data_IF_744614678250
#
_entry.id   IF_744614678250
#
_cell.length_a   1.000
_cell.length_b   1.000
_cell.length_c   1.000
_cell.angle_alpha   90.00
_cell.angle_beta   90.00
_cell.angle_gamma   90.00
#
_symmetry.space_group_name_H-M   'P 1'
#
loop_
_entity.id
_entity.type
_entity.pdbx_description
1 polymer ?
#
# COMPACT_ATOMS: atom_id res chain seq x y z
N UNK A 1 -60.13 -3.40 49.45
CA UNK A 1 -60.72 -4.54 48.90
C UNK A 1 -59.66 -4.75 47.17
N UNK A 2 -58.92 -6.22 47.45
CA UNK A 2 -58.40 -6.87 46.05
C UNK A 2 -57.56 -6.50 45.11
N UNK A 3 -56.28 -6.34 44.93
CA UNK A 3 -55.75 -7.50 44.82
C UNK A 3 -55.54 -8.13 42.84
N UNK A 4 -54.57 -8.18 42.44
CA UNK A 4 -54.14 -9.20 41.56
C UNK A 4 -53.97 -8.49 39.86
N UNK A 5 -52.85 -8.30 39.59
CA UNK A 5 -51.74 -9.29 39.27
C UNK A 5 -51.50 -9.64 37.76
N UNK A 6 -51.13 -9.50 36.89
CA UNK A 6 -50.25 -10.66 35.68
C UNK A 6 -50.87 -10.13 34.61
N UNK A 7 -50.66 -9.87 32.99
CA UNK A 7 -49.28 -10.47 32.95
C UNK A 7 -47.93 -9.51 31.58
N UNK A 8 -46.82 -9.98 32.12
CA UNK A 8 -45.84 -9.76 31.59
C UNK A 8 -45.60 -11.08 30.21
N UNK A 9 -45.50 -10.62 28.73
CA UNK A 9 -44.72 -11.27 28.28
C UNK A 9 -44.63 -10.58 26.51
N UNK A 10 -43.64 -10.13 26.57
CA UNK A 10 -42.62 -10.71 25.59
C UNK A 10 -43.09 -9.84 24.14
N UNK A 11 -42.75 -8.76 23.62
CA UNK A 11 -42.48 -8.55 22.36
C UNK A 11 -41.22 -7.83 22.24
N UNK A 12 -40.29 -8.93 22.35
CA UNK A 12 -38.68 -9.30 21.64
C UNK A 12 -38.89 -8.96 20.69
N UNK A 13 -39.23 -8.63 19.42
CA UNK A 13 -39.52 -8.73 17.98
C UNK A 13 -38.17 -8.35 17.18
N UNK A 14 -36.56 -9.13 17.69
CA UNK A 14 -36.14 -9.36 16.69
C UNK A 14 -35.97 -8.41 15.41
N UNK A 15 -35.39 -7.35 15.81
CA UNK A 15 -34.82 -6.82 14.68
C UNK A 15 -33.45 -7.49 13.96
N UNK A 16 -33.77 -8.39 13.23
CA UNK A 16 -33.15 -9.37 12.55
C UNK A 16 -31.76 -8.56 11.93
N UNK A 17 -30.80 -8.59 12.07
CA UNK A 17 -29.60 -8.42 11.79
C UNK A 17 -29.53 -8.25 10.34
N UNK A 18 -29.69 -6.96 9.89
CA UNK A 18 -30.06 -7.32 8.36
C UNK A 18 -28.64 -7.40 7.91
N UNK A 19 -28.69 -8.31 6.54
CA UNK A 19 -27.19 -8.72 5.38
C UNK A 19 -26.89 -7.60 4.52
N UNK A 20 -27.70 -6.42 4.84
CA UNK A 20 -27.77 -5.59 3.92
C UNK A 20 -26.36 -5.01 3.16
N UNK A 21 -24.90 -4.81 4.08
CA UNK A 21 -23.88 -4.05 4.87
C UNK A 21 -23.37 -5.11 3.77
N UNK A 22 -23.68 -6.64 3.75
CA UNK A 22 -22.88 -7.48 3.00
C UNK A 22 -23.25 -7.44 1.77
N UNK A 23 -24.44 -7.30 0.98
CA UNK A 23 -25.00 -6.99 -0.26
C UNK A 23 -24.09 -5.49 -1.13
N UNK A 24 -24.30 -4.81 0.13
CA UNK A 24 -23.74 -3.42 -0.74
C UNK A 24 -22.08 -3.40 -0.46
N UNK A 25 -21.78 -4.20 0.26
CA UNK A 25 -19.88 -4.40 -0.14
C UNK A 25 -19.47 -5.23 -1.08
N UNK A 26 -20.42 -6.65 -1.29
CA UNK A 26 -19.88 -7.33 -2.64
C UNK A 26 -20.73 -6.88 -3.53
N UNK A 27 -21.56 -5.46 -4.35
CA UNK A 27 -22.09 -5.25 -4.85
C UNK A 27 -20.47 -3.88 -5.21
N UNK A 28 -19.94 -3.26 -4.60
CA UNK A 28 -19.26 -2.30 -4.39
C UNK A 28 -17.70 -2.58 -4.72
N UNK A 29 -17.12 -3.99 -4.39
CA UNK A 29 -15.82 -4.45 -4.22
C UNK A 29 -15.98 -4.67 -6.11
N UNK A 30 -17.67 -5.72 -6.62
CA UNK A 30 -17.69 -5.84 -8.15
C UNK A 30 -17.62 -4.80 -8.94
N UNK A 31 -18.02 -3.69 -8.69
CA UNK A 31 -18.08 -2.31 -9.63
C UNK A 31 -16.66 -1.59 -9.36
N UNK A 32 -16.01 -1.81 -8.47
CA UNK A 32 -14.37 -1.19 -8.40
C UNK A 32 -13.41 -2.44 -9.16
N UNK A 33 -14.34 -3.81 -9.32
CA UNK A 33 -13.56 -4.37 -9.90
C UNK A 33 -13.85 -4.23 -11.39
N UNK A 34 -15.03 -4.25 -12.02
CA UNK A 34 -15.44 -4.05 -12.98
C UNK A 34 -14.68 -2.87 -13.54
N UNK A 35 -14.73 -1.28 -13.02
CA UNK A 35 -13.96 -0.08 -13.42
C UNK A 35 -12.74 -1.04 -13.48
N UNK A 36 -11.68 -1.37 -12.77
CA UNK A 36 -10.49 -1.86 -12.46
C UNK A 36 -10.38 -2.44 -13.85
N UNK A 37 -10.89 -3.22 -14.43
CA UNK A 37 -10.80 -3.92 -15.45
C UNK A 37 -11.02 -3.35 -16.99
N UNK A 38 -12.05 -2.13 -16.85
CA UNK A 38 -12.31 -1.02 -17.87
C UNK A 38 -10.54 -0.39 -18.41
N UNK A 39 -10.11 -0.05 -16.97
CA UNK A 39 -9.31 1.27 -17.10
C UNK A 39 -8.15 0.57 -17.33
N UNK A 40 -8.24 -0.80 -16.95
CA UNK A 40 -6.69 -2.06 -17.62
C UNK A 40 -7.04 -2.56 -19.30
N UNK A 41 -7.92 -2.29 -19.61
CA UNK A 41 -8.14 -2.76 -20.74
C UNK A 41 -7.83 -1.67 -21.62
N UNK A 42 -7.92 -0.27 -20.93
CA UNK A 42 -8.06 1.04 -21.85
C UNK A 42 -5.93 1.21 -21.97
N UNK A 43 -5.79 1.02 -20.96
CA UNK A 43 -4.08 1.13 -20.61
C UNK A 43 -3.26 0.23 -21.60
N UNK A 44 -4.11 -1.12 -21.30
CA UNK A 44 -3.36 -2.18 -22.40
C UNK A 44 -3.51 -1.58 -23.72
N UNK A 45 -4.46 -1.47 -24.23
CA UNK A 45 -4.30 -1.04 -25.60
C UNK A 45 -3.55 0.17 -26.68
N UNK A 46 -3.80 1.34 -24.77
CA UNK A 46 -2.45 2.30 -25.21
C UNK A 46 -1.13 1.84 -25.35
N UNK A 47 -0.72 1.26 -24.59
CA UNK A 47 0.44 0.41 -24.34
C UNK A 47 1.18 -0.50 -25.87
N UNK A 48 0.28 -1.43 -26.24
CA UNK A 48 0.28 -2.04 -27.67
C UNK A 48 -0.06 -1.29 -28.60
N UNK A 49 -0.31 0.21 -28.77
CA UNK A 49 -0.56 1.33 -29.73
C UNK A 49 0.83 2.06 -29.72
N UNK A 50 1.58 2.13 -28.82
CA UNK A 50 2.54 3.20 -27.83
C UNK A 50 3.66 2.47 -28.27
N UNK A 51 3.84 1.35 -29.00
CA UNK A 51 4.65 -0.20 -29.48
C UNK A 51 5.47 -1.00 -28.37
N UNK A 52 4.60 -0.98 -26.85
CA UNK A 52 5.24 -1.43 -26.47
C UNK A 52 5.08 -3.40 -26.32
N UNK A 53 5.79 -3.97 -25.95
CA UNK A 53 5.87 -5.62 -26.05
C UNK A 53 6.30 -6.42 -24.49
N UNK A 54 5.30 -7.49 -24.15
CA UNK A 54 5.77 -7.90 -22.64
C UNK A 54 7.03 -9.05 -23.20
N UNK A 55 7.57 -9.84 -23.00
CA UNK A 55 8.68 -10.82 -23.00
C UNK A 55 7.85 -11.73 -23.25
N UNK A 56 8.59 -13.01 -24.38
CA UNK A 56 7.72 -14.02 -24.44
C UNK A 56 7.76 -14.87 -23.30
N UNK A 57 7.01 -15.70 -23.14
CA UNK A 57 6.90 -16.98 -22.02
C UNK A 57 6.09 -16.14 -20.52
N UNK A 58 5.82 -14.60 -20.90
CA UNK A 58 5.55 -14.12 -19.61
C UNK A 58 3.62 -13.61 -20.30
N UNK A 59 2.98 -13.41 -19.13
CA UNK A 59 1.20 -13.17 -19.39
C UNK A 59 1.06 -12.59 -20.54
N UNK A 60 -0.26 -12.71 -21.27
CA UNK A 60 0.04 -11.36 -22.01
C UNK A 60 -0.23 -10.21 -21.56
N UNK A 61 0.37 -8.89 -21.94
CA UNK A 61 0.53 -7.30 -21.64
C UNK A 61 -1.13 -7.49 -21.04
N UNK A 62 -2.29 -7.64 -21.42
CA UNK A 62 -3.95 -7.29 -20.69
C UNK A 62 -4.10 -8.22 -19.77
N UNK A 63 -3.49 -9.41 -19.60
CA UNK A 63 -3.56 -10.03 -18.22
C UNK A 63 -2.66 -9.45 -17.00
N UNK A 64 -1.47 -9.28 -17.89
CA UNK A 64 -0.55 -8.21 -16.38
C UNK A 64 -1.09 -6.99 -15.93
N UNK A 65 -1.70 -5.84 -17.25
CA UNK A 65 -2.55 -4.98 -16.48
C UNK A 65 -3.39 -5.53 -15.53
N UNK A 66 -4.47 -6.06 -16.16
CA UNK A 66 -5.76 -6.92 -15.26
C UNK A 66 -5.40 -6.53 -13.49
N UNK A 67 -4.62 -7.93 -13.19
CA UNK A 67 -3.34 -8.07 -12.33
C UNK A 67 -2.93 -6.56 -12.06
N UNK A 68 -2.42 -5.72 -12.16
CA UNK A 68 -2.11 -4.40 -11.70
C UNK A 68 -2.70 -3.55 -11.27
N UNK A 69 -3.89 -3.49 -12.14
CA UNK A 69 -5.35 -3.02 -11.81
C UNK A 69 -6.14 -3.33 -10.72
N UNK A 70 -6.42 -4.75 -10.47
CA UNK A 70 -6.95 -5.32 -9.41
C UNK A 70 -6.08 -5.29 -8.45
N UNK A 71 -4.53 -5.13 -7.96
CA UNK A 71 -4.00 -5.12 -7.17
C UNK A 71 -4.24 -3.58 -6.73
N UNK A 72 -3.68 -2.42 -7.58
CA UNK A 72 -4.14 -0.92 -6.81
C UNK A 72 -5.45 -0.75 -6.34
N UNK A 73 -6.63 -1.76 -6.25
CA UNK A 73 -8.13 -1.38 -5.82
C UNK A 73 -7.81 -2.37 -4.98
N UNK A 74 -7.16 -3.19 -4.50
CA UNK A 74 -7.09 -4.31 -3.19
C UNK A 74 -6.86 -3.38 -2.12
N UNK A 75 -8.29 -3.76 -1.30
CA UNK A 75 -7.93 -2.97 0.31
C UNK A 75 -8.01 -4.29 1.14
N UNK A 76 -7.33 -4.40 2.63
CA UNK A 76 -8.08 -4.98 3.52
C UNK A 76 -9.63 -4.85 3.94
N UNK A 77 -10.16 -5.41 5.12
CA UNK A 77 -11.63 -5.22 5.81
C UNK A 77 -11.73 -3.62 6.36
N UNK A 78 -10.68 -3.04 6.52
CA UNK A 78 -10.86 -1.29 7.15
C UNK A 78 -10.97 -0.43 5.90
N UNK A 79 -10.38 -0.78 4.67
CA UNK A 79 -10.35 0.07 3.51
C UNK A 79 -8.87 0.51 3.03
N UNK A 80 -7.78 -0.38 4.15
CA UNK A 80 -6.54 -0.02 4.03
C UNK A 80 -5.94 -0.55 2.75
N UNK A 81 -5.06 -0.11 2.12
CA UNK A 81 -4.50 0.13 0.64
C UNK A 81 -3.92 -1.42 1.09
N UNK A 82 -3.78 -2.76 0.20
CA UNK A 82 -2.46 -4.04 0.73
C UNK A 82 -1.52 -3.95 -0.28
N UNK A 83 -1.53 -2.83 -1.04
CA UNK A 83 -0.19 -2.48 -1.94
C UNK A 83 0.86 -1.11 -2.01
N UNK A 84 1.78 -0.88 -1.80
CA UNK A 84 2.66 -0.07 -2.69
C UNK A 84 2.56 -0.25 -3.93
N UNK A 85 2.35 1.08 -4.81
CA UNK A 85 2.08 -0.14 -6.28
C UNK A 85 2.97 1.50 -7.36
N UNK A 86 3.78 1.47 -7.64
CA UNK A 86 4.31 2.29 -8.22
C UNK A 86 4.24 1.94 -10.02
N UNK A 87 4.57 2.92 -10.72
CA UNK A 87 5.23 3.04 -12.40
C UNK A 87 6.07 3.99 -12.27
N UNK A 88 7.43 2.73 -13.37
CA UNK A 88 8.37 3.53 -13.84
C UNK A 88 8.52 3.44 -15.29
N UNK A 89 9.50 4.10 -15.60
CA UNK A 89 10.00 4.52 -17.32
C UNK A 89 11.57 4.75 -17.65
N UNK A 90 12.12 3.80 -17.95
CA UNK A 90 13.16 4.68 -18.64
C UNK A 90 13.63 3.80 -20.22
N UNK A 91 14.75 5.18 -20.77
CA UNK A 91 15.71 4.51 -21.74
C UNK A 91 16.91 4.32 -21.73
N UNK A 92 17.17 3.54 -22.20
CA UNK A 92 18.50 2.88 -22.42
C UNK A 92 18.96 2.21 -23.54
N UNK A 93 20.40 2.20 -23.72
CA UNK A 93 20.85 1.59 -24.84
C UNK A 93 20.88 -0.07 -25.32
N UNK A 94 20.65 -0.63 -24.12
CA UNK A 94 19.89 -1.70 -24.11
C UNK A 94 18.79 -1.94 -23.42
N UNK A 95 17.74 -3.45 -23.36
CA UNK A 95 16.71 -3.48 -22.29
C UNK A 95 17.11 -3.80 -20.93
N UNK A 96 18.03 -4.15 -21.01
CA UNK A 96 19.05 -4.33 -19.54
C UNK A 96 19.04 -3.25 -18.76
N UNK A 97 19.91 -1.92 -19.47
CA UNK A 97 19.91 -1.09 -18.75
C UNK A 97 19.01 -0.16 -18.36
N UNK A 98 18.22 -0.17 -19.63
CA UNK A 98 16.56 0.48 -19.51
C UNK A 98 15.88 0.29 -17.66
N UNK A 99 16.09 -1.30 -18.30
CA UNK A 99 15.23 -2.12 -16.91
C UNK A 99 15.66 -1.95 -15.54
N UNK A 100 17.02 -2.01 -15.19
CA UNK A 100 17.79 -1.41 -14.08
C UNK A 100 17.98 -0.37 -13.80
N UNK A 101 17.42 0.95 -14.58
CA UNK A 101 17.19 2.40 -14.11
C UNK A 101 15.75 2.30 -13.99
N UNK A 102 15.08 1.97 -14.60
CA UNK A 102 13.60 1.75 -14.36
C UNK A 102 13.40 0.91 -12.76
N UNK A 103 13.81 -0.01 -12.81
CA UNK A 103 13.30 -0.73 -11.23
C UNK A 103 14.31 0.36 -10.26
N UNK A 104 15.17 0.69 -10.26
CA UNK A 104 15.66 1.71 -9.26
C UNK A 104 14.67 3.14 -9.43
N UNK A 105 14.42 3.40 -10.31
CA UNK A 105 13.41 4.57 -10.01
C UNK A 105 11.71 4.25 -9.58
N UNK A 106 11.36 2.92 -9.89
CA UNK A 106 10.43 2.49 -8.90
C UNK A 106 10.34 2.35 -6.87
N UNK A 107 11.60 1.46 -7.41
CA UNK A 107 12.10 1.25 -5.85
C UNK A 107 11.95 2.39 -5.28
N UNK A 108 13.19 3.78 -5.49
CA UNK A 108 12.86 4.53 -5.03
C UNK A 108 11.71 5.43 -4.41
N UNK A 109 10.80 5.65 -5.63
CA UNK A 109 9.34 6.36 -5.38
C UNK A 109 8.83 4.96 -3.99
N UNK A 110 8.49 3.45 -4.43
CA UNK A 110 8.13 3.13 -3.08
C UNK A 110 8.74 3.44 -1.40
N UNK A 111 10.63 3.51 -1.59
CA UNK A 111 10.92 3.68 -0.28
C UNK A 111 10.04 5.23 -0.31
N UNK A 112 10.09 6.04 -0.82
CA UNK A 112 9.26 7.63 -0.62
C UNK A 112 8.17 7.14 -0.13
N UNK A 113 7.41 6.31 -0.60
CA UNK A 113 5.73 6.62 -0.43
C UNK A 113 5.47 5.87 1.08
N UNK A 114 6.34 4.53 1.26
CA UNK A 114 6.54 4.55 2.48
C UNK A 114 6.58 5.20 3.70
N UNK A 115 7.78 6.13 3.51
CA UNK A 115 8.62 6.80 4.30
C UNK A 115 7.66 8.19 4.55
N UNK A 116 6.89 8.38 3.93
CA UNK A 116 6.03 9.88 4.25
C UNK A 116 4.71 9.24 4.79
N UNK A 117 4.15 8.15 4.54
CA UNK A 117 2.79 7.17 5.49
C UNK A 117 3.33 7.22 6.16
N UNK A 118 4.37 6.34 6.45
CA UNK A 118 4.87 6.54 8.19
C UNK A 118 5.14 7.33 8.97
N UNK A 119 5.81 8.54 8.39
CA UNK A 119 5.82 9.89 8.80
C UNK A 119 5.10 10.52 9.35
N UNK A 120 3.59 10.75 8.51
CA UNK A 120 2.48 10.73 8.83
C UNK A 120 1.24 10.21 9.67
N UNK A 121 2.06 8.47 9.71
CA UNK A 121 1.48 8.05 11.18
C UNK A 121 1.91 8.43 12.64
N UNK A 122 3.38 8.32 12.22
CA UNK A 122 4.14 8.69 13.68
C UNK A 122 4.01 10.52 14.28
N UNK A 123 3.77 11.27 13.16
CA UNK A 123 3.48 12.83 13.61
C UNK A 123 1.91 12.86 14.08
N UNK A 124 1.04 12.37 13.56
CA UNK A 124 -0.29 11.74 14.08
C UNK A 124 -0.54 11.32 15.48
N UNK A 125 0.54 10.56 16.17
CA UNK A 125 0.77 9.96 17.15
C UNK A 125 1.44 10.44 18.49
N UNK A 126 2.39 11.06 18.03
CA UNK A 126 3.35 12.17 19.04
C UNK A 126 1.52 13.50 18.98
N UNK A 127 1.30 13.85 18.31
CA UNK A 127 0.53 15.17 18.92
C UNK A 127 -0.35 14.36 19.49
N UNK A 128 -0.75 13.27 19.42
CA UNK A 128 -1.65 12.67 20.22
C UNK A 128 -1.41 12.05 21.78
N UNK A 129 0.08 11.78 21.72
CA UNK A 129 0.90 11.74 23.11
C UNK A 129 1.55 13.04 23.70
N UNK A 130 1.30 12.66 25.11
CA UNK A 130 1.80 13.87 26.15
C UNK A 130 3.44 13.62 26.01
N UNK A 131 3.93 13.63 25.31
CA UNK A 131 5.43 14.08 25.06
C UNK A 131 6.27 15.08 25.50
N UNK A 132 7.39 14.68 26.21
CA UNK A 132 8.12 16.24 25.85
C UNK A 132 8.69 16.99 24.88
N UNK A 133 9.50 17.88 25.23
CA UNK A 133 9.96 18.68 23.83
C UNK A 133 11.22 17.77 23.38
N UNK A 134 11.91 17.16 24.64
CA UNK A 134 13.16 16.57 23.71
C UNK A 134 13.01 15.19 22.95
N UNK A 135 11.59 14.58 23.67
CA UNK A 135 11.23 13.13 23.10
C UNK A 135 11.14 13.71 21.60
N UNK A 136 10.26 14.56 21.50
CA UNK A 136 9.33 14.72 20.38
C UNK A 136 10.53 15.72 19.18
N UNK A 137 11.47 15.81 19.93
CA UNK A 137 12.44 16.43 18.72
C UNK A 137 13.34 14.53 18.51
N UNK A 138 13.76 14.50 18.97
CA UNK A 138 14.17 12.89 19.11
C UNK A 138 13.57 11.82 18.36
N UNK A 139 12.21 11.48 18.43
CA UNK A 139 11.57 11.25 17.53
C UNK A 139 11.12 11.78 16.38
N UNK A 140 11.42 13.12 16.15
CA UNK A 140 11.53 13.57 14.26
C UNK A 140 12.90 13.22 13.93
N UNK A 141 14.15 13.27 14.41
CA UNK A 141 15.29 12.93 14.27
C UNK A 141 15.27 11.20 13.72
N UNK A 142 14.69 10.65 14.56
CA UNK A 142 14.57 9.07 14.16
C UNK A 142 13.47 9.04 12.98
N UNK A 143 12.67 9.91 12.68
CA UNK A 143 11.84 9.49 10.94
C UNK A 143 12.76 9.95 10.05
N UNK A 144 13.35 10.97 10.09
CA UNK A 144 14.02 11.69 9.34
C UNK A 144 15.56 10.28 8.85
N UNK A 145 15.70 10.09 9.73
CA UNK A 145 16.52 8.92 9.46
C UNK A 145 16.02 7.52 8.77
N UNK A 146 14.86 7.51 9.39
CA UNK A 146 14.00 6.71 8.53
C UNK A 146 13.86 6.34 7.38
N UNK A 147 12.88 7.76 6.68
CA UNK A 147 12.93 8.39 5.48
C UNK A 147 14.64 7.74 4.81
N UNK A 148 15.33 7.88 5.29
CA UNK A 148 17.12 7.97 4.83
C UNK A 148 17.26 6.15 4.76
N UNK A 149 17.38 5.47 5.27
CA UNK A 149 17.26 3.86 5.28
C UNK A 149 16.28 3.33 5.31
N UNK A 150 15.06 3.53 5.03
CA UNK A 150 13.64 2.58 4.35
C UNK A 150 14.10 1.90 3.01
N UNK A 151 14.61 2.87 2.11
CA UNK A 151 15.18 1.89 0.38
C UNK A 151 15.82 0.62 0.67
N UNK A 152 16.98 1.11 1.59
CA UNK A 152 17.92 -0.01 1.89
C UNK A 152 17.44 -1.47 2.54
N UNK A 153 16.13 -1.12 3.27
CA UNK A 153 15.79 -1.99 4.04
C UNK A 153 14.34 -2.20 3.79
N UNK A 154 13.86 -2.26 2.15
CA UNK A 154 13.25 -3.16 1.64
C UNK A 154 13.65 -4.51 1.12
N UNK A 155 12.84 -5.11 1.33
CA UNK A 155 12.08 -6.66 1.19
C UNK A 155 12.46 -6.92 -0.04
N UNK A 156 11.48 -8.15 -0.50
CA UNK A 156 11.38 -8.74 -1.97
C UNK A 156 10.18 -7.61 -2.19
N UNK A 157 10.52 -6.93 -3.71
CA UNK A 157 9.73 -6.61 -4.40
C UNK A 157 9.30 -7.05 -5.63
N UNK A 158 7.79 -7.12 -5.91
CA UNK A 158 7.26 -8.13 -7.07
C UNK A 158 7.20 -7.47 -8.30
N UNK A 159 7.72 -7.70 -9.13
CA UNK A 159 7.43 -7.15 -10.46
C UNK A 159 6.29 -7.39 -11.41
N UNK A 160 5.01 -6.77 -11.62
CA UNK A 160 3.58 -6.75 -11.88
C UNK A 160 3.25 -6.52 -13.47
N UNK A 161 4.21 -5.63 -13.94
CA UNK A 161 4.11 -5.05 -15.35
C UNK A 161 5.57 -5.16 -15.55
N UNK A 162 5.96 -5.70 -17.05
CA UNK A 162 6.71 -5.54 -17.57
C UNK A 162 7.19 -5.35 -19.40
N UNK A 163 6.92 -3.99 -19.51
CA UNK A 163 7.02 -4.08 -21.19
C UNK A 163 8.26 -3.06 -21.64
N UNK A 164 8.55 -3.74 -23.05
CA UNK A 164 9.76 -2.95 -23.75
C UNK A 164 9.41 -2.14 -25.04
N UNK A 165 9.89 -1.54 -25.19
CA UNK A 165 9.71 -1.24 -26.79
C UNK A 165 11.17 -0.58 -27.27
N UNK A 166 11.39 -0.79 -28.33
CA UNK A 166 12.79 -0.03 -29.86
C UNK A 166 12.84 1.31 -29.75
N UNK A 167 13.10 1.96 -29.35
CA UNK A 167 12.92 3.48 -29.85
C UNK A 167 14.26 3.84 -30.35
N UNK A 168 14.62 4.00 -32.12
CA UNK A 168 15.79 4.15 -32.84
C UNK A 168 16.88 2.98 -32.25
N UNK A 169 18.44 3.45 -31.43
CA UNK A 169 19.08 2.26 -31.58
C UNK A 169 18.79 2.18 -29.99
N UNK A 170 17.79 2.99 -29.14
CA UNK A 170 17.57 2.48 -27.49
C UNK A 170 16.16 1.76 -27.43
N UNK A 171 16.36 1.20 -26.15
CA UNK A 171 15.32 0.34 -25.50
C UNK A 171 14.74 1.39 -24.49
N UNK A 172 13.13 1.55 -24.42
CA UNK A 172 12.32 2.20 -23.21
C UNK A 172 11.81 1.22 -22.42
N UNK A 173 12.06 1.05 -21.61
CA UNK A 173 11.66 -0.33 -20.54
C UNK A 173 10.13 0.86 -19.56
N UNK A 174 9.32 -0.17 -19.57
CA UNK A 174 8.50 0.52 -18.79
C UNK A 174 7.75 -1.28 -17.71
N UNK A 175 7.52 -0.32 -16.50
CA UNK A 175 7.68 -1.65 -15.38
C UNK A 175 6.47 -1.03 -14.28
N UNK A 176 5.40 -1.87 -13.72
CA UNK A 176 5.24 -1.28 -12.37
C UNK A 176 5.90 -2.66 -11.52
N UNK A 177 6.05 -2.04 -10.04
CA UNK A 177 6.53 -2.75 -9.16
C UNK A 177 5.13 -2.64 -8.08
N UNK A 178 5.14 -3.76 -7.33
CA UNK A 178 4.48 -3.41 -6.41
C UNK A 178 5.33 -4.00 -4.77
N UNK A 179 4.98 -3.87 -3.68
CA UNK A 179 5.27 -3.91 -2.50
C UNK A 179 4.05 -3.99 -1.55
N UNK A 180 4.11 -4.83 -0.84
CA UNK A 180 3.19 -5.84 0.01
C UNK A 180 2.87 -4.66 1.34
N UNK A 181 2.08 -3.59 1.57
CA UNK A 181 1.45 -2.61 3.40
C UNK A 181 2.36 -3.89 4.09
N UNK A 182 1.40 -4.86 4.66
CA UNK A 182 1.88 -5.02 5.68
C UNK A 182 3.21 -5.19 5.91
N UNK A 183 3.94 -5.87 4.71
CA UNK A 183 5.59 -6.28 4.99
C UNK A 183 6.24 -4.77 4.98
N UNK A 184 5.73 -3.42 4.84
CA UNK A 184 5.88 -2.69 5.02
C UNK A 184 6.06 -1.78 6.29
N UNK A 185 4.93 -1.56 7.06
CA UNK A 185 4.27 -2.03 8.36
C UNK A 185 5.50 -2.14 9.13
N UNK A 186 5.09 -3.72 8.93
CA UNK A 186 6.47 -4.24 9.50
C UNK A 186 8.04 -4.11 9.91
N UNK A 187 8.12 -3.78 8.59
CA UNK A 187 9.44 -3.50 8.13
C UNK A 187 9.90 -1.62 8.99
N UNK A 188 8.81 -0.94 8.61
CA UNK A 188 9.13 0.52 9.46
C UNK A 188 9.14 0.04 10.86
N UNK A 189 8.04 -0.75 11.31
CA UNK A 189 7.95 -0.47 12.80
C UNK A 189 9.36 -1.12 13.45
N UNK A 190 9.96 -2.38 12.70
CA UNK A 190 11.24 -3.22 13.40
C UNK A 190 12.22 -1.70 13.17
N UNK A 191 12.36 -0.98 12.35
CA UNK A 191 13.57 0.19 11.96
C UNK A 191 13.12 1.05 12.69
N UNK A 192 11.92 1.66 13.06
CA UNK A 192 11.77 2.57 14.05
C UNK A 192 12.15 2.05 15.50
N UNK A 193 11.86 1.24 15.84
CA UNK A 193 12.04 0.63 17.11
C UNK A 193 13.64 0.52 17.27
N UNK A 194 14.08 0.00 16.57
CA UNK A 194 15.45 0.07 16.62
C UNK A 194 16.02 1.63 17.16
N UNK A 195 15.77 2.31 15.89
CA UNK A 195 16.51 4.00 15.62
C UNK A 195 16.10 4.47 17.28
N UNK A 196 14.67 4.36 17.92
CA UNK A 196 13.92 4.98 18.95
C UNK A 196 14.85 4.75 20.45
N UNK A 197 15.55 3.41 20.46
CA UNK A 197 16.14 2.79 21.14
C UNK A 197 17.59 3.16 21.62
N UNK A 198 18.06 3.31 20.10
CA UNK A 198 19.55 3.50 20.51
C UNK A 198 19.77 5.28 20.51
N UNK A 199 18.27 6.46 20.77
CA UNK A 199 18.24 7.93 20.41
C UNK A 199 17.64 8.25 21.54
N UNK A 200 16.21 7.83 22.07
CA UNK A 200 15.27 7.86 22.62
C UNK A 200 15.22 7.15 24.28
N UNK A 201 15.30 7.87 25.12
CA UNK A 201 14.98 7.50 26.57
C UNK A 201 13.33 6.95 26.50
N UNK A 202 12.52 6.81 25.69
CA UNK A 202 11.56 6.13 25.87
C UNK A 202 10.55 5.14 26.99
N UNK A 203 10.22 5.63 27.24
CA UNK A 203 9.40 3.92 27.89
C UNK A 203 8.45 2.92 27.02
N UNK A 204 8.64 1.91 27.16
CA UNK A 204 8.58 0.26 26.44
C UNK A 204 7.01 1.03 25.96
N UNK A 205 6.06 1.84 27.25
CA UNK A 205 4.90 1.74 26.69
C UNK A 205 4.24 3.60 25.43
N UNK A 206 5.18 4.25 25.59
CA UNK A 206 5.17 5.25 25.03
C UNK A 206 5.63 5.39 23.52
N UNK A 207 6.52 4.01 23.63
CA UNK A 207 7.43 3.72 22.58
C UNK A 207 6.10 2.50 21.67
N UNK A 208 5.64 1.72 22.51
CA UNK A 208 4.47 0.77 21.67
C UNK A 208 3.20 1.89 21.43
N UNK A 209 2.49 2.36 22.22
CA UNK A 209 1.59 3.70 21.78
C UNK A 209 2.17 4.71 20.24
N UNK A 210 3.41 5.05 20.32
CA UNK A 210 4.13 5.49 18.97
C UNK A 210 3.83 4.61 17.72
N UNK A 211 4.26 3.20 17.99
CA UNK A 211 3.79 2.50 17.06
C UNK A 211 2.73 1.93 16.94
N UNK A 212 2.18 2.17 17.21
CA UNK A 212 0.45 1.58 17.09
C UNK A 212 -0.12 2.28 15.92
N UNK A 213 0.24 1.77 14.83
CA UNK A 213 -0.24 2.16 13.25
C UNK A 213 -0.16 0.83 12.29
#
# INVERSE_FOLDING_TARGET
>A
MRILLTSITLLVALILSTPAFSQSEKEIKKDIKKKALKDARKEAKRLKKDGFKVAPGQLPMDKQIEQVWIKRYETDNEGNKMWFITDARAVGESHSAAKMQANEVAKIAIANQIGAEVAGLIETNIANSQLNAEDAASITETVATFKSIVGSKLGRINTLFDASKTIDKNTEVFITLGYSYASAVEMSKKILREQLKEKANLQSDQLNQLLDF
#
